data_IF_573188129950
#
_entry.id   IF_573188129950
#
_cell.length_a   1.000
_cell.length_b   1.000
_cell.length_c   1.000
_cell.angle_alpha   90.00
_cell.angle_beta   90.00
_cell.angle_gamma   90.00
#
_symmetry.space_group_name_H-M   'P 1'
#
loop_
_entity.id
_entity.type
_entity.pdbx_description
1 polymer ?
#
# COMPACT_ATOMS: atom_id res chain seq x y z
N UNK A 1 -13.04 -12.44 -10.81
CA UNK A 1 -11.33 -13.30 -10.45
C UNK A 1 -12.18 -14.33 -9.31
N UNK A 2 -11.73 -15.72 -9.32
CA UNK A 2 -12.20 -16.77 -8.92
C UNK A 2 -11.87 -16.58 -7.31
N UNK A 3 -13.11 -16.16 -6.03
CA UNK A 3 -12.83 -16.61 -4.93
C UNK A 3 -12.68 -17.69 -4.48
N UNK A 4 -11.04 -17.89 -3.75
CA UNK A 4 -11.03 -19.16 -2.88
C UNK A 4 -11.19 -18.71 -1.15
N UNK A 5 -12.54 -19.89 -0.50
CA UNK A 5 -12.46 -19.95 0.97
C UNK A 5 -11.49 -20.22 1.30
N UNK A 6 -10.85 -19.11 2.91
CA UNK A 6 -9.27 -19.94 3.60
C UNK A 6 -10.24 -19.57 5.65
N UNK A 7 -9.64 -20.77 5.86
CA UNK A 7 -9.85 -20.79 7.46
C UNK A 7 -8.67 -20.62 7.54
N UNK A 8 -8.34 -19.13 8.81
CA UNK A 8 -7.16 -18.85 9.73
C UNK A 8 -7.41 -18.57 10.77
N UNK A 9 -6.86 -18.78 11.52
CA UNK A 9 -6.41 -18.65 13.07
C UNK A 9 -5.94 -17.11 13.38
N UNK A 10 -6.82 -16.62 14.40
CA UNK A 10 -5.97 -15.72 14.39
C UNK A 10 -5.95 -15.18 16.12
N UNK A 11 -5.21 -14.55 16.74
CA UNK A 11 -5.37 -13.85 18.21
C UNK A 11 -6.74 -12.98 18.64
N UNK A 12 -7.33 -13.31 19.52
CA UNK A 12 -8.94 -12.89 19.49
C UNK A 12 -8.89 -11.72 19.63
N UNK A 13 -7.93 -11.17 19.94
CA UNK A 13 -7.91 -9.10 20.10
C UNK A 13 -8.15 -8.72 18.61
N UNK A 14 -7.11 -9.46 18.20
CA UNK A 14 -7.00 -9.29 16.19
C UNK A 14 -8.66 -9.28 15.80
N UNK A 15 -9.00 -11.00 16.01
CA UNK A 15 -10.23 -11.19 15.10
C UNK A 15 -11.61 -10.25 15.61
N UNK A 16 -11.72 -9.79 16.82
CA UNK A 16 -12.38 -8.98 17.55
C UNK A 16 -12.42 -7.32 16.81
N UNK A 17 -10.98 -7.00 16.60
CA UNK A 17 -10.49 -5.91 15.91
C UNK A 17 -11.28 -5.54 14.75
N UNK A 18 -10.75 -6.66 13.61
CA UNK A 18 -11.13 -6.57 12.74
C UNK A 18 -12.37 -6.85 12.24
N UNK A 19 -13.36 -7.19 12.79
CA UNK A 19 -14.96 -7.92 13.25
C UNK A 19 -15.21 -6.47 13.23
N UNK A 20 -15.09 -5.22 14.20
CA UNK A 20 -15.49 -3.56 14.77
C UNK A 20 -14.82 -3.42 13.46
N UNK A 21 -13.91 -3.36 12.75
CA UNK A 21 -13.81 -2.39 11.80
C UNK A 21 -14.56 -2.74 10.58
N UNK A 22 -14.81 -3.84 10.25
CA UNK A 22 -15.71 -4.60 9.31
C UNK A 22 -16.86 -3.69 9.19
N UNK A 23 -17.24 -3.99 10.73
CA UNK A 23 -18.85 -3.23 10.66
C UNK A 23 -18.82 -1.55 10.85
N UNK A 24 -17.29 -0.86 11.01
CA UNK A 24 -17.63 -0.13 11.54
C UNK A 24 -17.14 0.92 9.45
N UNK A 25 -17.04 0.09 8.56
CA UNK A 25 -16.52 0.69 7.40
C UNK A 25 -18.22 0.27 6.45
N UNK A 26 -19.00 -0.76 6.99
CA UNK A 26 -19.78 -1.12 6.56
C UNK A 26 -19.87 -2.51 5.51
N UNK A 27 -18.60 -3.37 5.55
CA UNK A 27 -17.54 -4.20 4.80
C UNK A 27 -17.54 -5.67 5.36
N UNK A 28 -16.84 -6.34 5.13
CA UNK A 28 -16.46 -8.28 5.30
C UNK A 28 -15.31 -7.63 5.98
N UNK A 29 -15.24 -9.13 7.05
CA UNK A 29 -14.13 -9.05 7.79
C UNK A 29 -13.02 -9.35 6.83
N UNK A 30 -13.56 -10.52 5.54
CA UNK A 30 -12.58 -11.00 4.71
C UNK A 30 -11.93 -9.53 3.51
N UNK A 31 -12.79 -8.44 3.36
CA UNK A 31 -12.42 -7.51 2.83
C UNK A 31 -11.52 -6.30 3.36
N UNK A 32 -11.83 -5.83 4.65
CA UNK A 32 -10.57 -5.51 5.55
C UNK A 32 -9.30 -5.87 5.09
N UNK A 33 -9.13 -7.98 5.70
CA UNK A 33 -7.80 -8.61 5.22
C UNK A 33 -7.00 -8.58 4.15
N UNK A 34 -8.30 -8.74 2.92
CA UNK A 34 -7.69 -8.72 1.95
C UNK A 34 -7.18 -7.05 1.23
N UNK A 35 -7.91 -6.13 1.95
CA UNK A 35 -6.96 -5.00 2.02
C UNK A 35 -5.41 -4.34 2.32
N UNK A 36 -5.82 -4.90 3.84
CA UNK A 36 -4.21 -5.23 4.26
C UNK A 36 -3.05 -6.08 3.67
N UNK A 37 -3.49 -7.22 3.04
CA UNK A 37 -2.74 -8.33 2.44
C UNK A 37 -2.54 -7.58 1.32
N UNK A 38 -3.28 -7.23 0.23
CA UNK A 38 -3.37 -6.27 -0.70
C UNK A 38 -2.26 -5.07 -0.99
N UNK A 39 -2.53 -4.30 0.81
CA UNK A 39 -0.78 -2.97 0.59
C UNK A 39 0.25 -3.97 1.17
N UNK A 40 0.28 -5.13 1.80
CA UNK A 40 1.42 -5.57 2.24
C UNK A 40 1.92 -6.38 1.13
N UNK A 41 1.30 -6.54 0.06
CA UNK A 41 1.86 -7.23 -1.27
C UNK A 41 2.31 -6.62 -2.19
N UNK A 42 1.74 -4.95 -2.26
CA UNK A 42 2.39 -3.86 -2.82
C UNK A 42 3.67 -3.66 -2.46
N UNK A 43 3.91 -3.60 -1.40
CA UNK A 43 4.78 -3.14 -0.76
C UNK A 43 6.18 -3.91 -0.84
N UNK A 44 6.03 -5.26 -0.96
CA UNK A 44 6.82 -6.58 -0.87
C UNK A 44 7.27 -6.41 -2.75
N UNK A 45 6.30 -6.40 -3.02
CA UNK A 45 6.83 -6.24 -4.91
C UNK A 45 7.18 -5.09 -5.20
N UNK A 46 7.10 -4.02 -4.14
CA UNK A 46 8.12 -2.77 -4.34
C UNK A 46 9.34 -2.76 -4.32
N UNK A 47 9.57 -3.29 -2.99
CA UNK A 47 11.19 -3.77 -2.33
C UNK A 47 11.59 -4.68 -3.04
N UNK A 48 11.01 -5.76 -4.02
CA UNK A 48 11.39 -6.85 -5.02
C UNK A 48 12.37 -6.03 -6.11
N UNK A 49 11.09 -5.21 -6.38
CA UNK A 49 11.72 -4.35 -7.53
C UNK A 49 12.85 -3.66 -7.26
N UNK A 50 13.12 -2.89 -6.40
CA UNK A 50 13.88 -2.05 -6.18
C UNK A 50 15.44 -2.37 -6.18
N UNK A 51 15.31 -3.94 -5.49
CA UNK A 51 15.97 -4.98 -5.28
C UNK A 51 16.65 -5.36 -6.73
N UNK A 52 15.78 -5.51 -7.37
CA UNK A 52 16.35 -6.24 -8.67
C UNK A 52 17.04 -5.17 -9.62
N UNK A 53 16.59 -4.09 -9.81
CA UNK A 53 17.04 -2.53 -10.20
C UNK A 53 18.51 -2.44 -9.65
N UNK A 54 18.65 -2.42 -8.30
CA UNK A 54 20.08 -2.15 -7.98
C UNK A 54 20.62 -3.11 -8.43
N UNK A 55 20.68 -4.21 -8.42
CA UNK A 55 21.03 -5.69 -8.50
C UNK A 55 21.50 -5.25 -10.17
N UNK A 56 20.68 -4.95 -10.96
CA UNK A 56 21.62 -4.97 -12.77
C UNK A 56 22.19 -3.32 -12.96
N UNK A 57 21.70 -2.18 -12.40
CA UNK A 57 22.26 -1.20 -12.60
C UNK A 57 23.19 -0.38 -11.54
N UNK A 58 22.76 -0.87 -10.33
CA UNK A 58 23.73 -0.37 -9.01
C UNK A 58 22.80 0.61 -8.41
N UNK A 59 23.32 0.77 -7.22
CA UNK A 59 22.34 1.70 -6.31
C UNK A 59 22.09 3.00 -6.64
N UNK A 60 20.92 3.02 -6.29
CA UNK A 60 20.69 4.93 -6.29
C UNK A 60 21.69 5.31 -6.03
N UNK A 61 22.21 7.07 -6.35
CA UNK A 61 23.32 7.81 -6.13
C UNK A 61 21.98 8.69 -4.98
N UNK A 62 23.22 9.43 -3.84
CA UNK A 62 22.16 10.64 -3.10
C UNK A 62 21.85 11.55 -4.07
N UNK A 63 22.37 11.94 -5.13
CA UNK A 63 21.80 13.22 -6.07
C UNK A 63 20.62 12.33 -7.00
N UNK A 64 20.64 11.11 -6.95
CA UNK A 64 19.04 10.72 -7.76
C UNK A 64 18.03 10.78 -6.84
N UNK A 65 18.52 10.11 -5.67
CA UNK A 65 17.88 10.76 -4.49
C UNK A 65 16.96 11.68 -4.14
N UNK A 66 17.62 12.80 -4.15
CA UNK A 66 17.72 14.13 -3.62
C UNK A 66 16.64 14.37 -5.15
N UNK A 67 17.05 14.18 -6.14
CA UNK A 67 16.18 14.62 -7.15
C UNK A 67 14.44 13.69 -7.48
N UNK A 68 14.73 12.47 -7.24
CA UNK A 68 13.34 11.81 -6.97
C UNK A 68 12.37 12.68 -5.81
N UNK A 69 13.32 12.87 -4.73
CA UNK A 69 12.40 13.44 -3.89
C UNK A 69 11.43 14.75 -4.42
N UNK A 70 12.39 15.88 -5.43
CA UNK A 70 12.10 17.11 -5.36
C UNK A 70 11.00 16.70 -6.84
N UNK A 71 10.76 15.90 -7.44
CA UNK A 71 9.80 15.26 -8.03
C UNK A 71 8.75 14.89 -7.78
N UNK A 72 8.58 14.10 -6.31
CA UNK A 72 7.24 13.57 -5.92
C UNK A 72 6.82 14.57 -5.25
N UNK A 73 7.47 15.70 -5.10
CA UNK A 73 6.89 17.01 -4.01
C UNK A 73 6.42 17.43 -5.45
N UNK A 74 7.15 17.76 -6.03
CA UNK A 74 6.01 18.75 -7.15
C UNK A 74 5.13 17.95 -7.91
N UNK A 75 4.77 16.50 -8.09
CA UNK A 75 3.64 15.97 -8.20
C UNK A 75 2.80 15.66 -7.40
N UNK A 76 2.77 15.33 -6.11
CA UNK A 76 1.92 15.95 -5.18
C UNK A 76 1.41 17.23 -4.65
N UNK A 77 2.23 18.35 -5.21
CA UNK A 77 1.80 19.96 -5.31
C UNK A 77 0.92 20.02 -6.06
N UNK A 78 1.30 19.30 -7.20
CA UNK A 78 0.32 19.10 -8.53
C UNK A 78 -1.51 18.91 -8.45
N UNK A 79 -1.14 17.46 -7.51
CA UNK A 79 -2.13 16.88 -7.64
C UNK A 79 -3.32 17.59 -6.13
N UNK A 80 -2.56 18.03 -5.20
CA UNK A 80 -3.20 19.09 -4.33
C UNK A 80 -3.85 19.97 -4.71
N UNK A 81 -3.82 20.29 -5.88
CA UNK A 81 -3.95 22.04 -6.50
C UNK A 81 -5.17 21.33 -7.63
N UNK A 82 -5.03 19.78 -8.03
CA UNK A 82 -6.03 19.80 -8.93
C UNK A 82 -7.41 19.23 -8.34
N UNK A 83 -7.26 18.82 -7.15
CA UNK A 83 -8.08 18.19 -5.90
C UNK A 83 -9.34 19.44 -5.30
N UNK A 84 -8.13 20.27 -5.24
CA UNK A 84 -8.83 21.94 -4.48
C UNK A 84 -9.59 22.11 -5.86
N UNK A 85 -9.16 22.49 -7.22
CA UNK A 85 -9.78 23.25 -8.62
C UNK A 85 -10.99 22.56 -8.46
N UNK A 86 -11.03 21.40 -8.19
CA UNK A 86 -12.74 20.35 -8.34
C UNK A 86 -13.18 20.24 -7.21
N UNK A 87 -13.33 21.05 -6.20
CA UNK A 87 -14.54 21.33 -5.05
C UNK A 87 -14.91 22.63 -5.03
#
# INVERSE_FOLDING_TARGET
MAMKKLSITLPAELAEMVRRQAEEEGTSVSAVIADVLGHRARQLAGEEAVRWFEEEEGPFTPEELVEAERMWQAAEAHQRKMRRAAT
#
